data_IF_199534718375
#
_entry.id   IF_199534718375
#
_cell.length_a   1.000
_cell.length_b   1.000
_cell.length_c   1.000
_cell.angle_alpha   90.00
_cell.angle_beta   90.00
_cell.angle_gamma   90.00
#
_symmetry.space_group_name_H-M   'P 1'
#
loop_
_entity.id
_entity.type
_entity.pdbx_description
1 polymer ?
#
# COMPACT_ATOMS: atom_id res chain seq x y z
N UNK A 1 -18.78 -4.05 -16.52
CA UNK A 1 -18.04 -3.28 -15.22
C UNK A 1 -18.08 -3.90 -13.98
N UNK A 2 -16.90 -4.54 -14.03
CA UNK A 2 -16.44 -5.50 -12.11
C UNK A 2 -16.71 -4.25 -11.23
N UNK A 3 -17.12 -5.01 -10.22
CA UNK A 3 -17.62 -4.26 -9.25
C UNK A 3 -15.93 -4.12 -8.26
N UNK A 4 -15.61 -3.32 -7.91
CA UNK A 4 -14.50 -3.26 -6.77
C UNK A 4 -14.48 -4.25 -5.94
N UNK A 5 -13.51 -5.01 -4.94
CA UNK A 5 -13.87 -6.00 -4.45
C UNK A 5 -12.26 -5.88 -3.00
N UNK A 6 -12.91 -5.50 -2.01
CA UNK A 6 -12.61 -4.96 -1.16
C UNK A 6 -12.27 -6.20 0.06
N UNK A 7 -10.63 -6.09 0.40
CA UNK A 7 -10.63 -7.20 1.24
C UNK A 7 -9.27 -6.57 2.46
N UNK A 8 -10.11 -6.28 3.89
CA UNK A 8 -9.53 -5.93 5.24
C UNK A 8 -8.34 -6.91 4.88
N UNK A 9 -7.07 -6.25 5.46
CA UNK A 9 -5.97 -7.15 5.70
C UNK A 9 -5.34 -7.05 7.31
N UNK A 10 -5.96 -8.38 8.10
CA UNK A 10 -5.96 -8.69 9.27
C UNK A 10 -4.01 -8.79 9.95
N UNK A 11 -3.90 -9.56 9.08
CA UNK A 11 -2.69 -10.10 9.18
C UNK A 11 -1.32 -9.27 9.21
N UNK A 12 -1.26 -8.15 10.00
CA UNK A 12 -0.32 -7.20 9.58
C UNK A 12 1.25 -7.72 9.62
N UNK A 13 1.52 -8.58 10.07
CA UNK A 13 2.81 -9.04 9.95
C UNK A 13 3.24 -9.30 8.45
N UNK A 14 2.26 -10.15 7.79
CA UNK A 14 2.47 -10.43 6.82
C UNK A 14 2.63 -8.96 5.67
N UNK A 15 1.29 -8.61 5.84
CA UNK A 15 1.59 -6.96 5.40
C UNK A 15 3.25 -6.44 5.47
N UNK A 16 3.97 -6.35 6.59
CA UNK A 16 4.85 -6.42 6.69
C UNK A 16 5.78 -7.25 6.09
N UNK A 17 5.99 -8.39 5.47
CA UNK A 17 6.74 -9.17 5.08
C UNK A 17 6.45 -8.87 3.57
N UNK A 18 5.54 -8.56 3.11
CA UNK A 18 5.23 -8.22 1.99
C UNK A 18 5.45 -6.83 1.35
N UNK A 19 5.53 -5.91 2.13
CA UNK A 19 6.38 -4.41 1.74
C UNK A 19 7.67 -4.62 2.18
N UNK A 20 8.37 -5.26 2.49
CA UNK A 20 9.72 -5.22 2.48
C UNK A 20 10.14 -5.97 1.06
N UNK A 21 9.27 -6.38 0.64
CA UNK A 21 9.47 -7.36 -0.52
C UNK A 21 8.94 -6.59 -1.95
N UNK A 22 8.16 -5.06 -1.60
CA UNK A 22 7.26 -4.50 -2.97
C UNK A 22 8.43 -4.34 -3.85
N UNK A 23 9.60 -4.50 -3.84
CA UNK A 23 9.93 -3.83 -5.31
C UNK A 23 9.99 -4.60 -6.02
N UNK A 24 10.12 -6.05 -5.52
CA UNK A 24 9.74 -7.48 -6.58
C UNK A 24 8.48 -7.08 -6.98
N UNK A 25 7.67 -6.52 -6.75
CA UNK A 25 5.95 -6.18 -7.25
C UNK A 25 5.87 -5.45 -8.50
N UNK A 26 5.59 -5.09 -9.36
CA UNK A 26 5.46 -4.43 -10.38
C UNK A 26 4.60 -2.88 -9.78
N UNK A 27 5.36 -2.18 -9.30
CA UNK A 27 4.07 -0.98 -8.95
C UNK A 27 4.52 0.02 -9.64
N UNK A 28 2.72 0.27 -10.15
CA UNK A 28 2.44 1.15 -11.45
C UNK A 28 2.65 2.20 -10.64
N UNK A 29 2.35 2.98 -9.34
CA UNK A 29 2.62 3.88 -8.94
C UNK A 29 2.05 4.01 -6.92
N UNK A 30 2.78 5.20 -6.16
CA UNK A 30 2.58 5.65 -5.46
C UNK A 30 1.98 7.01 -5.28
N UNK A 31 0.92 7.15 -3.88
CA UNK A 31 0.47 8.56 -3.81
C UNK A 31 0.20 8.33 -2.02
N UNK A 32 0.67 9.10 -1.82
CA UNK A 32 0.97 9.26 0.13
C UNK A 32 0.35 10.89 0.09
N UNK A 33 -0.20 10.76 1.33
CA UNK A 33 -1.31 11.99 2.08
C UNK A 33 -0.92 12.04 3.36
N UNK A 34 -0.23 12.66 3.95
CA UNK A 34 0.28 12.79 5.21
C UNK A 34 0.02 14.61 5.44
N UNK A 35 -1.32 14.27 6.09
CA UNK A 35 -2.05 15.56 7.04
C UNK A 35 -1.34 16.50 7.93
N UNK A 36 -0.52 15.83 8.81
CA UNK A 36 0.31 16.35 9.75
C UNK A 36 1.60 17.12 8.96
N UNK A 37 1.94 16.93 7.86
CA UNK A 37 3.14 17.67 7.31
C UNK A 37 3.20 17.92 5.50
N UNK A 38 3.66 18.63 4.88
CA UNK A 38 3.76 18.51 3.22
C UNK A 38 4.84 18.21 2.79
N UNK A 39 5.52 17.14 3.38
CA UNK A 39 7.01 16.33 2.73
C UNK A 39 6.32 15.49 2.08
N UNK A 40 5.49 15.46 2.01
CA UNK A 40 5.01 14.14 0.32
C UNK A 40 4.53 15.27 -0.64
N UNK A 41 4.30 16.46 -0.41
CA UNK A 41 3.92 17.21 -1.93
C UNK A 41 5.16 17.83 -2.46
N UNK A 42 6.75 17.61 -1.55
CA UNK A 42 8.11 17.41 -2.13
C UNK A 42 8.82 16.06 -2.72
N UNK A 43 7.68 15.43 -2.75
CA UNK A 43 8.82 13.81 -3.05
C UNK A 43 7.98 14.00 -4.69
N UNK A 44 8.78 13.92 -5.89
CA UNK A 44 8.91 13.89 -7.24
C UNK A 44 8.68 12.71 -7.53
N UNK A 45 9.84 11.82 -7.42
CA UNK A 45 9.81 10.46 -7.42
C UNK A 45 9.46 9.63 -7.17
N UNK A 46 9.09 8.20 -7.70
CA UNK A 46 8.56 7.20 -7.18
C UNK A 46 9.38 6.32 -6.13
N UNK A 47 10.71 6.62 -6.33
CA UNK A 47 11.37 6.00 -5.60
C UNK A 47 11.61 6.54 -4.32
N UNK A 48 11.56 7.73 -4.11
CA UNK A 48 11.46 8.84 -3.12
C UNK A 48 10.30 8.83 -1.94
N UNK A 49 9.28 8.53 -2.89
CA UNK A 49 7.85 8.26 -2.40
C UNK A 49 8.18 6.82 -1.53
N UNK A 50 8.62 6.06 -2.16
CA UNK A 50 8.32 4.45 -1.46
C UNK A 50 9.26 4.56 -0.36
N UNK A 51 10.46 5.03 -0.25
CA UNK A 51 11.31 5.30 0.36
C UNK A 51 10.64 5.79 1.61
N UNK A 52 10.50 7.11 1.76
CA UNK A 52 9.16 7.88 2.44
C UNK A 52 7.91 6.75 3.38
N UNK A 53 7.52 6.02 2.26
CA UNK A 53 6.08 5.69 2.50
C UNK A 53 6.88 4.11 3.50
N UNK A 54 7.92 3.70 3.23
CA UNK A 54 8.68 2.49 3.96
C UNK A 54 9.66 2.70 5.27
N UNK A 55 10.06 4.39 5.67
CA UNK A 55 10.20 4.56 6.93
C UNK A 55 9.27 4.85 7.44
N UNK A 56 7.36 5.73 7.29
CA UNK A 56 6.90 5.52 7.92
C UNK A 56 6.00 4.45 8.60
N UNK A 57 6.04 3.15 7.37
CA UNK A 57 5.80 2.26 7.89
C UNK A 57 6.59 1.35 8.83
N UNK A 58 8.15 1.63 9.06
CA UNK A 58 9.03 1.19 10.07
C UNK A 58 8.87 1.71 11.17
N UNK A 59 8.57 3.39 11.61
CA UNK A 59 8.50 4.56 12.31
C UNK A 59 6.90 4.14 13.20
N UNK A 60 5.85 3.25 12.49
CA UNK A 60 4.63 3.44 13.29
C UNK A 60 4.23 2.40 12.81
N UNK A 61 2.95 2.14 13.93
CA UNK A 61 1.85 0.97 13.23
C UNK A 61 0.87 1.21 12.35
N UNK A 62 0.41 0.20 11.55
CA UNK A 62 -0.71 0.14 10.63
C UNK A 62 -2.12 0.02 11.84
N UNK A 63 -2.61 1.01 10.88
CA UNK A 63 -4.27 1.01 11.73
C UNK A 63 -5.33 0.39 11.47
N UNK A 64 -4.81 0.70 9.53
CA UNK A 64 -6.09 0.05 8.74
C UNK A 64 -5.23 -0.35 7.55
N UNK A 65 -5.52 -1.23 7.14
CA UNK A 65 -4.63 -1.68 5.91
C UNK A 65 -6.04 -2.68 5.17
N UNK A 66 -6.08 -2.36 3.94
CA UNK A 66 -7.07 -2.77 3.08
C UNK A 66 -6.49 -2.71 1.22
N UNK A 67 -6.84 -3.88 0.70
CA UNK A 67 -6.45 -4.23 -0.51
C UNK A 67 -7.78 -4.13 -1.48
N UNK A 68 -7.61 -3.38 -2.87
CA UNK A 68 -8.79 -3.01 -3.34
C UNK A 68 -8.16 -3.40 -4.65
N UNK A 69 -9.09 -4.52 -5.40
CA UNK A 69 -8.94 -4.97 -6.63
C UNK A 69 -9.80 -4.56 -7.51
N UNK A 70 -9.28 -3.65 -8.78
CA UNK A 70 -10.36 -3.32 -9.89
C UNK A 70 -9.41 -3.30 -11.11
N UNK A 71 -10.22 -3.72 -12.22
CA UNK A 71 -9.53 -3.70 -13.46
C UNK A 71 -8.47 -4.68 -13.62
N UNK A 72 -7.92 -5.74 -13.11
CA UNK A 72 -7.08 -6.65 -12.94
C UNK A 72 -5.85 -5.72 -12.25
N UNK A 73 -5.70 -4.80 -11.62
CA UNK A 73 -4.83 -3.90 -10.68
C UNK A 73 -5.38 -4.32 -9.34
N UNK A 74 -4.41 -4.38 -8.79
CA UNK A 74 -4.55 -4.20 -6.97
C UNK A 74 -4.10 -2.65 -6.33
N UNK A 75 -5.16 -2.09 -5.46
CA UNK A 75 -4.55 -1.13 -4.86
C UNK A 75 -4.23 -1.09 -3.22
N UNK A 76 -3.35 -1.64 -2.82
CA UNK A 76 -3.00 -1.48 -1.26
C UNK A 76 -3.10 -0.06 -1.08
N UNK A 77 -4.30 -0.06 0.01
CA UNK A 77 -4.65 1.13 1.15
C UNK A 77 -3.86 0.96 2.33
N UNK A 78 -3.26 1.82 2.98
CA UNK A 78 -2.38 1.82 4.50
C UNK A 78 -2.88 3.08 5.13
N UNK A 79 -2.99 3.09 6.33
CA UNK A 79 -3.18 4.26 7.28
C UNK A 79 -2.61 4.26 8.43
N UNK A 80 -1.85 5.18 8.82
CA UNK A 80 -1.24 4.98 9.94
C UNK A 80 -1.83 6.60 10.88
N UNK A 81 -1.74 6.74 12.46
CA UNK A 81 -2.16 7.23 13.29
C UNK A 81 -3.30 8.40 12.23
N UNK A 82 -4.36 7.75 11.72
CA UNK A 82 -5.32 8.85 10.71
C UNK A 82 -4.52 9.66 10.55
N UNK A 83 -3.26 10.22 10.19
CA UNK A 83 -2.12 11.28 9.52
C UNK A 83 -2.19 10.92 8.44
N UNK A 84 -1.46 9.78 8.22
CA UNK A 84 -1.47 9.20 6.91
C UNK A 84 -1.58 8.27 6.29
N UNK A 85 -1.84 8.61 4.92
CA UNK A 85 -2.49 7.57 4.13
C UNK A 85 -1.50 7.21 2.91
N UNK A 86 -0.89 6.01 2.53
CA UNK A 86 -0.30 5.62 1.51
C UNK A 86 -0.84 4.85 0.80
N UNK A 87 -1.17 5.10 -0.50
CA UNK A 87 -1.83 4.34 -1.79
C UNK A 87 -0.38 3.82 -2.60
N UNK A 88 -0.61 2.36 -2.88
CA UNK A 88 -0.11 1.86 -3.60
C UNK A 88 -0.24 0.73 -4.76
N UNK A 89 -0.72 0.81 -6.03
CA UNK A 89 -1.29 0.43 -7.71
C UNK A 89 0.05 -0.59 -7.25
N UNK A 90 -1.03 -1.72 -7.88
CA UNK A 90 0.07 -2.68 -8.65
C UNK A 90 -0.41 -3.20 -9.69
N UNK A 91 0.34 -3.43 -10.76
CA UNK A 91 -0.45 -3.86 -12.29
C UNK A 91 -0.71 -5.61 -11.92
N UNK A 92 -0.34 -6.44 -11.43
CA UNK A 92 -0.84 -7.93 -10.97
C UNK A 92 -1.65 -8.36 -9.50
N UNK A 93 -3.10 -7.97 -9.67
CA UNK A 93 -3.80 -8.17 -8.69
C UNK A 93 -3.59 -9.43 -8.03
N UNK A 94 -3.30 -10.51 -8.83
CA UNK A 94 -3.60 -11.83 -8.58
C UNK A 94 -2.43 -12.24 -7.98
N UNK A 95 -1.03 -11.89 -8.02
CA UNK A 95 0.48 -12.03 -7.28
C UNK A 95 0.39 -11.08 -6.38
N UNK A 96 -0.35 -10.30 -5.76
CA UNK A 96 -0.93 -9.30 -4.93
C UNK A 96 -1.26 -10.36 -3.65
N UNK A 97 -2.49 -10.83 -4.87
CA UNK A 97 -3.36 -11.52 -3.34
C UNK A 97 -2.73 -12.83 -2.65
N UNK A 98 -2.11 -13.28 -3.67
CA UNK A 98 -1.49 -14.40 -3.39
C UNK A 98 -0.20 -14.28 -1.91
N UNK A 99 0.93 -13.36 -2.35
CA UNK A 99 1.08 -12.58 -1.39
C UNK A 99 0.80 -12.45 -0.36
N UNK A 100 -0.11 -11.51 0.17
CA UNK A 100 -1.07 -11.68 1.29
C UNK A 100 -1.72 -12.35 1.67
N UNK A 101 -2.16 -13.62 1.00
CA UNK A 101 -2.50 -14.75 1.35
C UNK A 101 -3.75 -14.58 1.92
N UNK A 102 -5.11 -13.36 0.83
CA UNK A 102 -6.09 -13.08 1.20
C UNK A 102 -7.06 -14.48 0.60
N UNK A 103 -7.47 -15.31 1.33
CA UNK A 103 -8.70 -15.52 1.35
C UNK A 103 -9.68 -14.90 0.51
N UNK A 104 -10.24 -15.03 -0.58
CA UNK A 104 -11.38 -14.33 -1.47
C UNK A 104 -12.78 -15.11 -1.37
#
# INVERSE_FOLDING_TARGET
>A
MEEPRVYLIKEIKKLKEFLEKVSDYKLLDIEIENRASLLDDMLESKDEKLKYAMKKLEENEIDEAKLVLKGGNALLVLKIEDVISIRLVFEDAHGVIQALEING
#
